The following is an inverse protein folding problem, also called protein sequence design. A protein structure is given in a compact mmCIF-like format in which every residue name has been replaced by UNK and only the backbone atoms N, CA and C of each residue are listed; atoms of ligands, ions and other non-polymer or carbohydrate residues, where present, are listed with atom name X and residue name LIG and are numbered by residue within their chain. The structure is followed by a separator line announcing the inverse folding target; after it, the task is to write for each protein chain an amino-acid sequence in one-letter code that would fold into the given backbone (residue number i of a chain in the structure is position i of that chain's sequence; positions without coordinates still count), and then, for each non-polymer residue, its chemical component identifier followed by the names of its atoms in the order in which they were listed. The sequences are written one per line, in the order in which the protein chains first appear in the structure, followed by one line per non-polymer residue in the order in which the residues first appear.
data_IF_811337830137
#
_entry.id   IF_811337830137
#
_cell.length_a   1.000
_cell.length_b   1.000
_cell.length_c   1.000
_cell.angle_alpha   90.00
_cell.angle_beta   90.00
_cell.angle_gamma   90.00
#
_symmetry.space_group_name_H-M   'P 1'
#
loop_
_entity.id
_entity.type
_entity.pdbx_description
1 polymer ?
#
# COMPACT_ATOMS: atom_id res chain seq x y z
N UNK A 1 3.18 10.31 5.63
CA UNK A 1 3.53 9.55 5.29
C UNK A 1 2.73 8.12 4.60
N UNK A 2 2.82 7.21 3.84
CA UNK A 2 2.22 6.29 3.61
C UNK A 2 2.94 5.11 3.54
N UNK A 3 2.29 4.05 4.54
CA UNK A 3 3.37 2.58 4.40
C UNK A 3 2.75 1.57 3.41
N UNK A 4 3.57 0.24 3.41
CA UNK A 4 2.71 -0.58 2.63
C UNK A 4 3.42 -1.94 3.20
N UNK A 5 2.43 -3.08 3.76
CA UNK A 5 2.29 -4.46 4.31
C UNK A 5 2.75 -5.05 3.08
N UNK A 6 2.17 -4.86 1.74
CA UNK A 6 2.71 -5.57 0.32
C UNK A 6 3.01 -4.43 -0.68
N UNK A 7 4.16 -4.57 -1.69
CA UNK A 7 4.35 -4.14 -2.20
C UNK A 7 4.97 -5.22 -3.63
N UNK A 8 4.71 -5.25 -4.57
CA UNK A 8 5.18 -5.82 -5.76
C UNK A 8 6.39 -4.76 -6.22
N UNK A 9 7.70 -5.34 -6.92
CA UNK A 9 8.76 -4.98 -7.39
C UNK A 9 9.08 -6.35 -8.29
N UNK A 10 9.42 -5.65 -9.59
CA UNK A 10 9.94 -6.61 -10.65
C UNK A 10 10.91 -5.93 -11.45
N UNK A 11 12.07 -7.32 -11.54
CA UNK A 11 13.46 -6.60 -12.55
C UNK A 11 13.60 -7.93 -13.17
N UNK A 12 14.53 -7.37 -14.67
CA UNK A 12 14.70 -8.59 -15.12
C UNK A 12 16.37 -9.14 -15.04
N UNK A 13 16.36 -10.26 -15.03
CA UNK A 13 17.37 -10.80 -14.69
C UNK A 13 17.77 -12.14 -15.36
N UNK A 14 18.84 -12.31 -16.24
CA UNK A 14 19.21 -13.17 -17.56
C UNK A 14 19.79 -14.25 -16.76
N UNK A 15 20.24 -14.55 -15.39
CA UNK A 15 21.21 -15.18 -14.70
C UNK A 15 20.48 -16.12 -13.17
N UNK A 16 20.46 -17.19 -13.27
CA UNK A 16 20.22 -17.98 -11.87
C UNK A 16 20.93 -17.16 -10.70
N UNK A 17 20.12 -17.14 -9.66
CA UNK A 17 20.99 -17.18 -8.48
C UNK A 17 21.63 -18.20 -8.23
N UNK A 18 22.89 -18.71 -7.99
CA UNK A 18 23.82 -19.27 -6.88
C UNK A 18 23.67 -19.16 -5.17
N UNK A 19 22.92 -18.29 -4.54
CA UNK A 19 23.07 -18.10 -3.66
C UNK A 19 21.47 -17.76 -2.92
N UNK A 20 21.03 -17.44 -1.75
CA UNK A 20 20.08 -16.76 -1.28
C UNK A 20 20.10 -15.32 -1.16
N UNK A 21 19.15 -15.21 -2.54
CA UNK A 21 19.50 -13.24 -2.86
C UNK A 21 18.40 -12.83 -1.32
N UNK A 22 16.95 -13.78 -1.03
CA UNK A 22 16.28 -12.76 -0.31
C UNK A 22 16.93 -12.71 1.18
N UNK A 23 17.57 -13.49 1.78
CA UNK A 23 18.59 -13.24 2.68
C UNK A 23 19.71 -12.24 2.91
N UNK A 24 20.62 -12.23 1.46
CA UNK A 24 21.73 -10.91 1.32
C UNK A 24 21.03 -9.31 1.32
N UNK A 25 19.48 -9.11 0.29
CA UNK A 25 18.84 -8.35 0.30
C UNK A 25 18.57 -7.77 1.89
N UNK A 26 18.33 -8.35 2.46
CA UNK A 26 17.32 -8.12 3.66
C UNK A 26 18.26 -7.81 4.88
N UNK A 27 19.65 -8.44 4.09
CA UNK A 27 20.75 -7.84 5.60
C UNK A 27 21.73 -6.45 4.74
N UNK A 28 21.26 -6.01 3.45
CA UNK A 28 22.23 -4.90 3.21
C UNK A 28 20.81 -3.53 3.56
N UNK A 29 19.42 -4.16 3.36
CA UNK A 29 17.96 -3.17 3.09
C UNK A 29 17.90 -2.28 4.66
N UNK A 30 17.93 -1.36 4.47
CA UNK A 30 17.31 -0.45 5.81
C UNK A 30 16.41 -1.38 6.76
N UNK A 31 16.22 -1.04 8.02
CA UNK A 31 15.63 -1.64 9.38
C UNK A 31 14.00 -1.47 8.72
N UNK A 32 13.15 -0.73 8.11
CA UNK A 32 12.03 -0.06 7.25
C UNK A 32 11.55 -1.02 6.05
N UNK A 33 12.82 -1.25 5.38
CA UNK A 33 12.54 -2.17 4.58
C UNK A 33 12.75 -3.53 4.49
N UNK A 34 11.67 -4.29 4.23
CA UNK A 34 12.12 -6.13 3.70
C UNK A 34 11.03 -6.75 3.20
N UNK A 35 11.97 -7.44 2.01
CA UNK A 35 11.56 -8.90 1.09
C UNK A 35 11.24 -9.82 1.86
N UNK A 36 9.91 -9.61 1.92
CA UNK A 36 8.99 -11.18 2.21
C UNK A 36 8.95 -12.35 1.18
N UNK A 37 9.11 -12.00 -0.11
CA UNK A 37 8.79 -13.36 -1.15
C UNK A 37 10.10 -12.87 -2.07
N UNK A 38 10.41 -13.88 -3.05
CA UNK A 38 10.83 -13.40 -4.17
C UNK A 38 10.78 -14.83 -5.27
N UNK A 39 10.41 -14.36 -6.14
CA UNK A 39 9.89 -15.85 -7.14
C UNK A 39 10.12 -15.47 -8.37
N UNK A 40 10.71 -16.34 -9.28
CA UNK A 40 10.65 -16.40 -10.79
C UNK A 40 9.06 -16.60 -11.13
N UNK A 41 8.91 -15.49 -12.34
CA UNK A 41 7.67 -15.30 -12.99
C UNK A 41 7.98 -15.77 -14.40
N UNK A 42 7.00 -16.39 -15.28
CA UNK A 42 7.38 -16.95 -16.42
C UNK A 42 6.68 -15.74 -17.26
N UNK A 43 6.64 -15.86 -18.54
CA UNK A 43 6.51 -14.58 -19.21
C UNK A 43 7.33 -12.91 -18.51
N UNK A 44 6.72 -11.91 -19.17
CA UNK A 44 7.00 -10.67 -18.49
C UNK A 44 6.12 -9.88 -17.88
N UNK A 45 5.31 -10.44 -17.17
CA UNK A 45 4.40 -9.47 -16.61
C UNK A 45 4.86 -8.23 -15.33
N UNK A 46 4.58 -6.76 -15.71
CA UNK A 46 5.04 -5.80 -15.11
C UNK A 46 4.35 -5.21 -14.30
N UNK A 47 5.09 -5.58 -12.31
CA UNK A 47 4.31 -5.27 -11.27
C UNK A 47 2.82 -4.09 -11.27
N UNK A 48 3.27 -3.39 -11.97
CA UNK A 48 2.41 -2.08 -12.26
C UNK A 48 1.02 -2.18 -13.32
N UNK A 49 1.48 -3.04 -14.84
CA UNK A 49 0.14 -2.41 -15.89
C UNK A 49 -0.31 -4.12 -15.57
N UNK A 50 0.13 -5.20 -15.01
CA UNK A 50 -0.42 -6.47 -14.66
C UNK A 50 -1.26 -6.50 -13.74
N UNK A 51 -1.09 -6.00 -12.30
CA UNK A 51 -1.87 -6.24 -11.49
C UNK A 51 -3.58 -5.23 -12.10
N UNK A 52 -4.45 -6.06 -11.14
CA UNK A 52 -5.95 -5.64 -11.50
C UNK A 52 -6.03 -5.07 -10.53
N UNK A 53 -5.97 -4.97 -9.49
CA UNK A 53 -6.57 -3.92 -8.70
C UNK A 53 -5.28 -3.58 -6.96
N UNK A 54 -5.89 -2.90 -6.48
CA UNK A 54 -5.03 -2.13 -4.95
C UNK A 54 -5.90 -2.21 -4.52
N UNK A 55 -5.29 -2.29 -2.52
CA UNK A 55 -5.98 -2.18 -1.68
C UNK A 55 -4.94 -1.36 -0.85
N UNK A 56 -6.02 -0.19 -0.57
CA UNK A 56 -5.10 1.09 0.58
C UNK A 56 -6.11 1.00 1.63
N UNK A 57 -5.69 0.65 3.07
CA UNK A 57 -5.97 0.58 4.11
C UNK A 57 -5.52 1.76 4.98
N UNK A 58 -7.03 2.56 5.76
CA UNK A 58 -6.52 3.64 6.21
C UNK A 58 -6.84 3.17 7.55
N UNK A 59 -5.74 3.61 8.51
CA UNK A 59 -6.02 3.82 10.45
C UNK A 59 -6.51 5.28 10.90
N UNK A 60 -7.33 5.23 11.42
CA UNK A 60 -7.74 6.75 12.26
C UNK A 60 -7.93 5.59 13.74
N UNK A 61 -7.19 6.84 14.31
CA UNK A 61 -7.56 6.84 16.17
C UNK A 61 -7.86 7.87 16.72
N UNK A 62 -9.06 7.76 17.85
CA UNK A 62 -9.33 9.29 18.53
C UNK A 62 -8.86 9.92 19.85
N UNK A 63 -8.00 9.14 20.61
CA UNK A 63 -7.07 9.49 21.43
C UNK A 63 -5.49 9.26 21.50
N UNK A 64 -4.97 10.09 21.76
CA UNK A 64 -3.33 10.16 21.92
C UNK A 64 -2.99 8.51 21.90
N UNK A 65 -2.20 7.91 21.07
CA UNK A 65 -1.84 6.70 21.67
C UNK A 65 -0.31 6.77 21.22
N UNK A 66 0.97 6.10 21.90
CA UNK A 66 2.47 6.55 21.36
C UNK A 66 2.42 5.49 20.26
N UNK A 67 1.71 4.61 20.72
CA UNK A 67 2.16 3.59 19.29
C UNK A 67 1.54 3.56 18.09
N UNK A 68 0.26 4.24 17.86
CA UNK A 68 -0.28 4.61 16.62
C UNK A 68 0.25 5.96 15.75
N UNK A 69 1.36 6.57 16.60
CA UNK A 69 1.87 8.10 16.07
C UNK A 69 1.94 7.97 14.58
N UNK A 70 2.49 6.93 14.38
CA UNK A 70 3.81 6.47 12.89
C UNK A 70 2.43 5.13 12.06
N UNK A 71 1.82 5.28 12.35
CA UNK A 71 0.52 4.10 11.47
C UNK A 71 -0.67 4.21 11.49
N UNK A 72 -0.54 5.34 12.56
CA UNK A 72 -2.73 5.98 11.98
C UNK A 72 -2.83 7.04 12.12
N UNK A 73 -3.82 8.17 11.88
CA UNK A 73 -4.10 9.07 11.83
C UNK A 73 -5.20 9.53 12.93
N UNK A 74 -4.28 10.76 13.91
CA UNK A 74 -5.14 11.00 14.96
C UNK A 74 -6.48 12.10 14.50
N UNK A 75 -7.49 11.44 15.33
CA UNK A 75 -8.83 12.61 14.84
C UNK A 75 -9.72 12.66 15.87
N UNK A 76 -9.38 13.49 17.27
CA UNK A 76 -10.32 13.52 18.38
C UNK A 76 -11.64 13.70 18.18
N UNK A 77 -12.27 13.47 17.75
CA UNK A 77 -13.61 13.30 17.12
C UNK A 77 -14.77 12.23 17.02
N UNK A 78 -15.73 12.54 17.48
CA UNK A 78 -16.50 11.09 17.42
C UNK A 78 -16.80 11.17 16.14
N UNK A 79 -16.60 10.14 15.72
CA UNK A 79 -17.16 9.27 14.52
C UNK A 79 -18.62 8.84 14.77
N UNK A 80 -19.53 9.53 13.84
CA UNK A 80 -20.67 8.46 13.42
C UNK A 80 -20.72 7.15 12.39
N UNK A 81 -20.47 6.13 12.67
CA UNK A 81 -19.91 5.31 12.04
C UNK A 81 -21.00 4.88 10.79
N UNK A 82 -22.70 5.12 11.16
CA UNK A 82 -23.30 4.63 10.54
C UNK A 82 -23.37 5.68 9.09
N UNK A 83 -23.51 7.48 9.46
CA UNK A 83 -23.12 8.27 8.73
C UNK A 83 -22.15 8.08 7.39
N UNK A 84 -20.89 7.72 8.45
CA UNK A 84 -19.51 7.07 7.31
C UNK A 84 -19.93 5.87 6.10
N UNK A 85 -21.05 5.02 6.76
CA UNK A 85 -21.15 4.10 6.04
C UNK A 85 -21.95 4.54 5.00
N UNK A 86 -22.96 5.40 4.80
CA UNK A 86 -24.18 5.51 4.01
C UNK A 86 -23.13 6.87 3.32
N UNK A 87 -22.57 7.34 3.51
CA UNK A 87 -21.44 8.67 2.71
C UNK A 87 -20.15 7.35 1.88
N UNK A 88 -20.38 6.17 1.86
CA UNK A 88 -18.76 5.45 1.52
C UNK A 88 -19.80 4.79 0.05
N UNK A 89 -21.71 4.78 0.44
CA UNK A 89 -22.40 3.84 -0.56
C UNK A 89 -22.85 4.83 -1.60
N UNK A 90 -23.04 6.11 -1.32
CA UNK A 90 -23.01 7.24 -1.65
C UNK A 90 -21.63 7.54 -3.04
N UNK A 91 -20.53 7.55 -2.48
CA UNK A 91 -19.21 7.40 -3.44
C UNK A 91 -18.76 5.84 -3.94
N UNK A 92 -19.40 5.03 -3.88
CA UNK A 92 -19.13 3.51 -5.02
C UNK A 92 -20.45 4.08 -5.94
N UNK A 93 -21.07 4.80 -6.08
CA UNK A 93 -21.96 5.08 -7.16
C UNK A 93 -21.42 5.70 -8.16
N UNK A 94 -19.90 6.61 -7.99
CA UNK A 94 -19.62 7.23 -8.51
C UNK A 94 -18.60 6.79 -9.62
N UNK A 95 -18.49 6.92 -10.68
CA UNK A 95 -17.21 6.54 -11.87
C UNK A 95 -16.26 7.43 -12.17
N UNK A 96 -16.70 8.95 -11.92
CA UNK A 96 -15.77 10.15 -11.78
C UNK A 96 -15.35 10.95 -10.34
N UNK A 97 -14.11 10.31 -9.85
CA UNK A 97 -13.31 11.01 -8.97
C UNK A 97 -12.13 12.20 -9.25
N UNK A 98 -12.76 13.04 -10.16
CA UNK A 98 -11.49 14.07 -10.22
C UNK A 98 -11.73 14.84 -9.11
N UNK A 99 -12.57 15.15 -7.96
CA UNK A 99 -12.93 15.91 -6.58
C UNK A 99 -11.72 15.10 -6.05
N UNK A 100 -11.74 14.00 -5.89
CA UNK A 100 -10.90 12.85 -4.46
C UNK A 100 -9.11 13.31 -5.00
N UNK A 101 -8.74 13.93 -6.53
CA UNK A 101 -7.67 13.99 -6.53
C UNK A 101 -6.74 15.22 -6.33
N UNK A 102 -5.55 15.03 -5.82
CA UNK A 102 -4.84 16.40 -4.95
C UNK A 102 -4.11 16.65 -6.52
N UNK A 103 -4.03 16.40 -7.69
CA UNK A 103 -3.56 17.24 -8.48
C UNK A 103 -4.04 16.29 -9.76
N UNK A 104 -6.32 16.84 -10.14
CA UNK A 104 -6.39 16.13 -11.01
C UNK A 104 -5.48 16.84 -12.13
N UNK A 105 -5.23 15.87 -13.17
CA UNK A 105 -5.01 16.50 -14.64
C UNK A 105 -5.83 17.30 -15.15
N UNK A 106 -5.34 18.52 -15.93
CA UNK A 106 -6.09 19.53 -16.80
C UNK A 106 -5.79 18.68 -18.10
#
# INVERSE_FOLDING_TARGET
MVHASQYYFHFDYDQSFNFDLKHRLNKMLPNDISILNISQVEGKPHAQFTAIARTYNYFIHSHKDPYLADISSLYPNKFDIKLMAHAVELTSRHTDFVNFCRCPSK
#
